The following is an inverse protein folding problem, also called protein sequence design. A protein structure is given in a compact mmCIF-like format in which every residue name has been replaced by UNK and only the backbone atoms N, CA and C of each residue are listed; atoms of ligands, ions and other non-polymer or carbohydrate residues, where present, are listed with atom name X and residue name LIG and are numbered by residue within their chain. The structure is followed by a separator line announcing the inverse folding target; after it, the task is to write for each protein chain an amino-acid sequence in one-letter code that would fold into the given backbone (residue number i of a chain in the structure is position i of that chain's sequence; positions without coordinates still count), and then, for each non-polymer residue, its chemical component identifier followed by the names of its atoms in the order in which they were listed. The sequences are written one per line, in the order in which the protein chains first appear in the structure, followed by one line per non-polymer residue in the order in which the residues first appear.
data_IF_251259908379
#
_entry.id   IF_251259908379
#
_cell.length_a   1.000
_cell.length_b   1.000
_cell.length_c   1.000
_cell.angle_alpha   90.00
_cell.angle_beta   90.00
_cell.angle_gamma   90.00
#
_symmetry.space_group_name_H-M   'P 1'
#
loop_
_entity.id
_entity.type
_entity.pdbx_description
1 polymer ?
#
# COMPACT_ATOMS: atom_id res chain seq x y z
N UNK A 1 25.63 -4.94 -6.97
CA UNK A 1 24.44 -4.71 -6.20
C UNK A 1 24.57 -3.45 -5.18
N UNK A 2 23.39 -3.56 -4.10
CA UNK A 2 23.46 -2.71 -3.10
C UNK A 2 23.50 -3.28 -1.62
N UNK A 3 24.51 -3.12 -1.02
CA UNK A 3 24.05 -3.75 0.35
C UNK A 3 22.65 -3.04 1.12
N UNK A 4 21.47 -3.67 1.36
CA UNK A 4 20.69 -3.05 1.95
C UNK A 4 20.19 -3.76 4.03
N UNK A 5 20.21 -2.25 4.79
CA UNK A 5 20.16 -2.73 6.13
C UNK A 5 19.05 -2.17 6.20
N UNK A 6 18.25 -2.58 7.46
CA UNK A 6 16.96 -2.02 8.06
C UNK A 6 17.03 -0.93 9.61
N UNK A 7 18.25 -0.62 10.05
CA UNK A 7 18.44 -0.07 11.19
C UNK A 7 19.90 1.51 10.60
N UNK A 8 19.57 1.94 11.28
CA UNK A 8 20.47 3.38 11.16
C UNK A 8 21.80 3.29 11.95
N UNK A 9 22.27 2.01 12.45
CA UNK A 9 23.87 1.88 13.05
C UNK A 9 25.12 2.17 12.20
N UNK A 10 25.38 1.96 10.97
CA UNK A 10 26.22 1.87 9.93
C UNK A 10 26.53 3.44 9.83
N UNK A 11 27.58 3.67 10.09
CA UNK A 11 28.18 5.20 9.60
C UNK A 11 28.17 5.54 8.31
N UNK A 12 27.97 4.25 7.10
CA UNK A 12 28.36 4.75 5.73
C UNK A 12 27.06 4.92 4.96
N UNK A 13 26.10 5.42 5.49
CA UNK A 13 25.00 4.72 5.08
C UNK A 13 24.95 6.02 3.61
N UNK A 14 24.75 5.55 2.08
CA UNK A 14 24.73 6.52 1.27
C UNK A 14 23.46 7.08 1.55
N UNK A 15 22.16 6.26 1.28
CA UNK A 15 20.97 6.51 1.09
C UNK A 15 20.13 5.86 1.82
N UNK A 16 19.33 6.59 2.42
CA UNK A 16 18.33 6.28 3.58
C UNK A 16 16.30 6.40 2.97
N UNK A 17 16.06 5.75 2.93
CA UNK A 17 14.73 4.98 2.37
C UNK A 17 13.43 5.53 3.60
N UNK A 18 12.87 6.35 3.80
CA UNK A 18 12.02 6.64 4.84
C UNK A 18 10.85 6.25 3.93
N UNK A 19 10.19 5.27 4.67
CA UNK A 19 9.07 4.76 3.83
C UNK A 19 7.98 4.81 5.39
N UNK A 20 7.62 4.83 6.29
CA UNK A 20 7.04 4.66 7.12
C UNK A 20 7.49 5.45 8.60
N UNK A 21 7.42 7.11 8.41
CA UNK A 21 7.85 7.58 9.61
C UNK A 21 7.42 7.88 11.02
N UNK A 22 5.36 7.15 11.24
CA UNK A 22 5.29 6.77 12.28
C UNK A 22 5.92 6.18 13.50
N UNK A 23 6.59 5.86 14.51
CA UNK A 23 6.80 5.05 15.34
C UNK A 23 5.72 4.18 15.38
N UNK A 24 4.97 4.54 15.70
CA UNK A 24 3.18 3.69 16.37
C UNK A 24 3.19 2.56 15.31
N UNK A 25 3.52 2.88 14.24
CA UNK A 25 3.24 1.86 13.10
C UNK A 25 4.30 0.68 12.93
N UNK A 26 3.71 -0.86 12.84
CA UNK A 26 4.88 -2.19 12.45
C UNK A 26 5.68 -1.82 11.23
N UNK A 27 5.39 -1.43 11.00
CA UNK A 27 6.12 -1.00 9.14
C UNK A 27 7.45 -0.10 9.26
N UNK A 28 7.57 0.66 10.71
CA UNK A 28 8.34 1.90 11.00
C UNK A 28 9.77 1.05 11.14
N UNK A 29 10.96 1.04 10.26
CA UNK A 29 11.86 0.74 10.69
C UNK A 29 12.40 1.60 11.35
N UNK A 30 12.99 3.16 11.28
CA UNK A 30 13.47 4.26 11.52
C UNK A 30 12.14 5.34 11.08
N UNK A 31 12.31 6.55 11.94
CA UNK A 31 11.48 7.79 12.20
C UNK A 31 11.95 8.79 11.57
N UNK A 32 11.19 9.60 11.44
CA UNK A 32 12.14 11.38 10.97
C UNK A 32 13.13 11.55 11.45
N UNK A 33 12.75 11.58 12.95
CA UNK A 33 13.22 12.12 13.89
C UNK A 33 15.11 11.06 14.19
N UNK A 34 15.18 10.18 13.58
CA UNK A 34 15.87 9.30 14.26
C UNK A 34 16.95 9.63 13.05
N UNK A 35 16.49 9.94 11.59
CA UNK A 35 17.35 9.88 10.24
C UNK A 35 17.76 11.84 10.48
N UNK A 36 17.04 12.92 11.00
CA UNK A 36 17.49 13.68 11.68
C UNK A 36 18.61 13.54 12.54
N UNK A 37 18.72 12.79 13.08
CA UNK A 37 20.05 12.66 14.60
C UNK A 37 21.46 12.09 13.58
N UNK A 38 20.58 11.16 12.72
CA UNK A 38 21.98 10.11 12.15
C UNK A 38 22.17 11.37 11.44
N UNK A 39 21.95 12.22 10.23
CA UNK A 39 22.28 13.12 9.28
C UNK A 39 23.03 13.97 10.63
N UNK A 40 22.81 14.69 11.19
CA UNK A 40 23.42 15.84 12.51
C UNK A 40 24.56 15.59 13.19
N UNK A 41 24.71 13.57 13.15
CA UNK A 41 25.45 13.33 14.58
C UNK A 41 26.54 12.15 13.72
N UNK A 42 25.93 11.14 12.64
CA UNK A 42 27.03 10.41 12.27
C UNK A 42 27.03 10.75 11.03
N UNK A 43 26.41 10.56 9.33
CA UNK A 43 26.54 10.93 8.39
C UNK A 43 25.91 12.09 7.80
N UNK A 44 26.38 13.12 7.76
CA UNK A 44 25.90 14.27 7.19
C UNK A 44 25.62 14.12 5.56
N UNK A 45 26.30 13.26 4.89
CA UNK A 45 26.49 12.87 3.39
C UNK A 45 25.09 12.09 3.09
N UNK A 46 24.73 11.52 3.37
CA UNK A 46 23.58 10.24 3.72
C UNK A 46 22.12 11.49 2.70
N UNK A 47 22.17 10.84 1.22
CA UNK A 47 20.89 11.23 0.78
C UNK A 47 19.43 10.22 1.47
N UNK A 48 18.50 11.58 1.55
CA UNK A 48 17.37 11.26 2.21
C UNK A 48 16.26 10.63 1.09
N UNK A 49 15.94 9.87 0.85
CA UNK A 49 14.26 10.14 0.25
C UNK A 49 13.54 9.67 0.82
N UNK A 50 12.43 10.14 0.88
CA UNK A 50 11.08 9.99 1.65
C UNK A 50 9.89 9.25 0.38
N UNK A 51 9.36 7.99 0.69
CA UNK A 51 8.48 7.64 -0.46
C UNK A 51 7.42 7.25 0.28
N UNK A 52 6.63 8.22 -0.10
CA UNK A 52 4.77 8.47 0.48
C UNK A 52 4.32 7.48 -0.59
N UNK A 53 3.34 6.81 0.53
CA UNK A 53 2.45 6.05 -0.08
C UNK A 53 1.25 5.81 0.73
N UNK A 54 1.17 6.93 1.72
CA UNK A 54 -0.09 7.13 2.55
C UNK A 54 -0.74 8.47 2.66
N UNK A 55 -1.97 8.41 3.01
CA UNK A 55 -2.76 9.62 3.22
C UNK A 55 -3.86 9.56 3.67
N UNK A 56 -4.74 10.36 4.42
CA UNK A 56 -5.98 10.05 5.10
C UNK A 56 -6.90 9.59 4.70
N UNK A 57 -6.96 10.25 3.20
CA UNK A 57 -8.34 9.25 2.80
C UNK A 57 -8.11 8.15 2.64
N UNK A 58 -6.99 7.31 2.30
CA UNK A 58 -6.63 6.08 2.78
C UNK A 58 -6.84 4.97 3.81
N UNK A 59 -6.81 6.28 5.00
CA UNK A 59 -6.83 5.43 6.04
C UNK A 59 -8.02 5.72 7.11
N UNK A 60 -8.78 7.12 6.61
CA UNK A 60 -10.22 7.34 7.14
C UNK A 60 -9.81 8.26 8.51
N UNK A 61 -8.55 8.78 8.50
CA UNK A 61 -7.78 9.96 9.21
C UNK A 61 -8.05 11.06 9.13
N UNK A 62 -7.53 12.14 9.97
CA UNK A 62 -7.45 13.75 9.80
C UNK A 62 -5.98 13.86 9.57
N UNK A 63 -4.91 13.65 10.45
CA UNK A 63 -3.60 14.00 10.88
C UNK A 63 -2.58 13.54 9.97
N UNK A 64 -3.14 12.25 8.92
CA UNK A 64 -1.47 11.67 8.54
C UNK A 64 -1.12 12.66 7.41
N UNK A 65 -1.96 13.67 6.64
CA UNK A 65 -0.96 14.03 5.51
C UNK A 65 -0.37 15.64 6.00
N UNK A 66 -0.50 15.64 7.67
CA UNK A 66 0.10 16.63 7.80
C UNK A 66 1.50 16.24 8.39
N UNK A 67 1.35 14.96 8.88
CA UNK A 67 2.60 13.98 9.93
C UNK A 67 3.68 13.87 8.12
N UNK A 68 3.02 13.11 7.44
CA UNK A 68 3.98 13.06 6.17
C UNK A 68 4.71 14.32 5.71
N UNK A 69 3.72 15.42 5.67
CA UNK A 69 4.14 16.58 5.12
C UNK A 69 5.51 16.98 6.10
N UNK A 70 5.32 16.99 7.61
CA UNK A 70 6.16 17.52 8.30
C UNK A 70 7.78 16.53 8.28
N UNK A 71 7.38 15.37 8.05
CA UNK A 71 8.45 14.27 8.38
C UNK A 71 8.85 14.43 7.06
N UNK A 72 8.52 14.59 5.85
CA UNK A 72 8.91 15.02 4.54
C UNK A 72 10.47 16.01 4.81
N UNK A 73 10.17 16.86 5.28
CA UNK A 73 11.21 17.84 6.02
C UNK A 73 12.82 17.67 6.34
N UNK A 74 12.62 16.08 6.23
CA UNK A 74 14.06 15.89 6.55
C UNK A 74 14.61 15.11 5.24
N UNK A 75 13.95 15.00 4.08
CA UNK A 75 14.23 14.38 2.92
C UNK A 75 14.47 15.33 2.01
N UNK A 76 15.57 14.68 1.10
CA UNK A 76 16.08 15.34 -0.07
C UNK A 76 15.81 15.15 -1.28
N UNK A 77 15.15 14.15 -1.65
CA UNK A 77 14.20 13.66 -2.53
C UNK A 77 12.47 13.03 -2.09
N UNK A 78 11.75 13.38 -3.16
CA UNK A 78 10.23 12.42 -2.85
C UNK A 78 9.43 11.99 -3.55
N UNK A 79 9.19 10.51 -3.16
CA UNK A 79 8.81 9.64 -4.38
C UNK A 79 7.56 9.26 -4.18
N UNK A 80 6.64 9.48 -4.64
CA UNK A 80 4.96 9.17 -4.77
C UNK A 80 4.94 8.14 -5.26
N UNK A 81 3.70 7.08 -4.78
CA UNK A 81 3.73 5.79 -5.51
C UNK A 81 2.31 5.68 -6.83
N UNK A 82 1.77 6.89 -6.41
CA UNK A 82 0.72 7.58 -7.76
C UNK A 82 0.49 8.91 -8.17
N UNK A 83 0.31 9.40 -9.07
CA UNK A 83 0.23 10.55 -9.41
C UNK A 83 -0.67 11.08 -8.38
N UNK A 84 -1.86 10.49 -8.14
CA UNK A 84 -3.20 10.73 -7.59
C UNK A 84 -2.50 11.43 -5.99
N UNK A 85 -1.64 10.59 -6.00
CA UNK A 85 -0.94 10.87 -4.09
C UNK A 85 -0.30 12.28 -4.13
N UNK A 86 0.58 12.02 -5.42
CA UNK A 86 1.33 13.71 -5.35
C UNK A 86 0.67 14.63 -5.72
N UNK A 87 -0.15 14.72 -6.27
CA UNK A 87 -1.74 15.77 -6.40
C UNK A 87 -1.88 16.43 -5.33
N UNK A 88 -2.74 15.26 -4.13
CA UNK A 88 -3.25 15.29 -3.15
C UNK A 88 -2.04 16.15 -2.14
N UNK A 89 -0.80 15.45 -2.22
CA UNK A 89 0.36 16.43 -1.30
C UNK A 89 0.79 18.02 -1.99
N UNK A 90 0.36 18.61 -2.88
CA UNK A 90 0.91 19.37 -3.77
C UNK A 90 0.66 20.58 -3.11
N UNK A 91 -0.62 20.99 -2.35
CA UNK A 91 -0.96 22.04 -1.57
C UNK A 91 -0.25 21.86 0.00
N UNK A 92 0.93 20.89 0.32
CA UNK A 92 1.31 20.51 1.30
C UNK A 92 2.69 21.43 1.49
N UNK A 93 2.87 22.36 2.58
CA UNK A 93 4.55 23.23 2.53
C UNK A 93 5.06 22.45 3.15
N UNK A 94 6.70 22.27 2.15
CA UNK A 94 7.65 21.47 2.40
C UNK A 94 7.98 20.26 1.15
N UNK A 95 7.03 19.69 0.69
CA UNK A 95 6.56 18.86 -0.43
C UNK A 95 6.80 19.62 -1.48
N UNK A 96 6.51 20.22 -2.03
CA UNK A 96 6.35 20.85 -3.16
C UNK A 96 7.88 21.89 -3.44
N UNK A 97 8.70 22.14 -2.80
CA UNK A 97 10.21 22.90 -2.75
C UNK A 97 10.46 22.11 -3.42
N UNK A 98 10.62 20.33 -2.99
CA UNK A 98 12.02 19.77 -3.07
C UNK A 98 11.94 18.62 -4.64
N UNK A 99 12.73 18.09 -5.10
CA UNK A 99 12.92 17.14 -6.03
C UNK A 99 11.63 16.08 -5.65
N UNK A 100 10.40 15.88 -6.55
CA UNK A 100 9.42 14.90 -6.44
C UNK A 100 9.31 14.12 -8.04
N UNK A 101 9.02 12.59 -7.56
CA UNK A 101 8.95 12.33 -8.41
C UNK A 101 7.37 11.23 -8.39
N UNK A 102 7.07 10.22 -9.32
CA UNK A 102 5.68 9.32 -9.51
C UNK A 102 6.78 8.58 -10.05
N UNK A 103 6.64 7.14 -9.02
CA UNK A 103 7.05 5.87 -9.51
C UNK A 103 6.38 5.03 -8.68
N UNK A 104 5.45 4.18 -9.90
CA UNK A 104 4.73 3.17 -9.67
C UNK A 104 5.39 1.98 -9.23
N UNK A 105 4.34 1.47 -8.09
CA UNK A 105 4.60 0.16 -7.46
C UNK A 105 4.52 -0.74 -8.46
N UNK A 106 5.71 -1.52 -9.01
CA UNK A 106 5.77 -2.47 -9.69
C UNK A 106 5.19 -4.18 -9.22
N UNK A 107 4.82 -5.04 -10.09
CA UNK A 107 5.27 -6.49 -9.49
C UNK A 107 6.30 -7.04 -10.11
N UNK A 108 6.76 -8.21 -9.34
CA UNK A 108 7.64 -8.99 -9.98
C UNK A 108 7.04 -9.92 -11.30
N UNK A 109 7.71 -9.65 -12.51
CA UNK A 109 7.04 -9.91 -13.74
C UNK A 109 7.31 -11.89 -13.87
N UNK A 110 8.00 -12.46 -13.24
CA UNK A 110 8.12 -13.85 -12.74
C UNK A 110 7.39 -14.69 -12.23
N UNK A 111 6.70 -13.53 -11.02
CA UNK A 111 5.83 -14.09 -10.35
C UNK A 111 4.39 -14.09 -10.89
N UNK A 112 3.63 -12.59 -11.37
CA UNK A 112 2.69 -11.96 -11.63
C UNK A 112 2.77 -11.51 -13.71
N UNK A 113 2.46 -12.97 -14.00
CA UNK A 113 2.73 -12.66 -15.24
C UNK A 113 1.33 -13.78 -15.85
N UNK A 114 1.27 -13.59 -17.66
CA UNK A 114 -0.06 -14.36 -17.82
C UNK A 114 0.34 -16.16 -18.26
N UNK A 115 1.30 -16.55 -17.94
CA UNK A 115 1.47 -17.56 -18.33
C UNK A 115 0.70 -18.64 -18.02
N UNK A 116 -0.22 -19.62 -18.64
CA UNK A 116 -1.40 -20.66 -18.55
C UNK A 116 -2.43 -19.17 -18.16
N UNK A 117 -2.55 -18.40 -18.98
CA UNK A 117 -4.02 -17.77 -18.87
C UNK A 117 -4.93 -18.79 -20.12
N UNK A 118 -6.08 -18.74 -19.85
CA UNK A 118 -7.10 -19.10 -20.47
C UNK A 118 -8.29 -18.57 -20.47
N UNK A 119 -8.79 -18.18 -21.78
CA UNK A 119 -9.93 -17.29 -21.73
C UNK A 119 -11.29 -17.78 -21.41
N UNK A 120 -11.92 -17.11 -20.44
CA UNK A 120 -13.25 -17.75 -20.20
C UNK A 120 -13.80 -18.10 -21.47
N UNK A 121 -14.76 -19.55 -21.36
CA UNK A 121 -15.20 -20.03 -22.56
C UNK A 121 -16.44 -20.31 -22.35
N UNK A 122 -17.02 -19.42 -21.74
CA UNK A 122 -18.64 -19.18 -20.97
C UNK A 122 -19.27 -20.30 -20.62
N UNK A 123 -18.58 -21.80 -20.79
CA UNK A 123 -19.45 -22.46 -20.23
C UNK A 123 -19.60 -22.54 -18.68
N UNK A 124 -18.33 -22.44 -18.14
CA UNK A 124 -18.22 -22.69 -16.63
C UNK A 124 -18.71 -20.95 -15.82
N UNK A 125 -19.09 -20.98 -14.80
CA UNK A 125 -19.15 -19.72 -13.93
C UNK A 125 -18.24 -18.88 -13.85
N UNK A 126 -18.46 -17.59 -14.10
CA UNK A 126 -17.27 -16.18 -14.45
C UNK A 126 -17.04 -16.20 -13.01
N UNK A 127 -15.76 -16.76 -12.41
CA UNK A 127 -15.02 -16.54 -11.28
C UNK A 127 -14.60 -15.09 -11.06
N UNK A 128 -14.80 -14.51 -10.47
CA UNK A 128 -14.94 -13.34 -9.77
C UNK A 128 -13.46 -13.37 -8.42
N UNK A 129 -12.71 -12.63 -8.32
CA UNK A 129 -11.63 -12.99 -7.35
C UNK A 129 -11.12 -11.29 -6.52
N UNK A 130 -11.21 -11.24 -5.58
CA UNK A 130 -11.03 -9.76 -4.93
C UNK A 130 -9.52 -10.50 -4.15
N UNK A 131 -8.42 -9.37 -3.91
CA UNK A 131 -7.79 -10.39 -2.52
C UNK A 131 -7.85 -8.33 -1.22
N UNK A 132 -7.68 -8.78 -0.17
CA UNK A 132 -6.97 -7.48 -0.12
C UNK A 132 -6.08 -8.08 1.91
N UNK A 133 -5.14 -7.39 1.92
CA UNK A 133 -4.71 -7.61 3.41
C UNK A 133 -5.33 -7.10 4.63
N UNK A 134 -5.92 -5.58 4.60
CA UNK A 134 -6.49 -4.91 5.10
C UNK A 134 -7.93 -5.61 5.16
N UNK A 135 -8.80 -5.16 6.50
CA UNK A 135 -10.39 -5.60 6.12
C UNK A 135 -11.07 -3.85 6.59
N UNK A 136 -9.81 -3.04 6.75
CA UNK A 136 -10.70 -1.42 6.10
C UNK A 136 -11.47 -1.30 5.70
N UNK A 137 -12.89 -1.26 5.66
CA UNK A 137 -14.05 -1.14 4.98
C UNK A 137 -14.01 -0.38 3.95
N UNK A 138 -13.24 0.99 3.54
CA UNK A 138 -13.19 1.81 2.36
C UNK A 138 -11.90 0.88 1.22
N UNK A 139 -12.01 -0.39 1.65
CA UNK A 139 -11.26 -1.25 0.57
C UNK A 139 -12.45 -2.12 -0.72
N UNK A 140 -13.67 -1.14 -0.07
CA UNK A 140 -14.92 -2.08 -1.17
C UNK A 140 -15.84 -2.73 -0.75
N UNK A 141 -15.66 -3.21 0.68
CA UNK A 141 -16.47 -4.22 1.79
C UNK A 141 -18.00 -3.93 1.33
N UNK A 142 -18.56 -2.84 1.24
CA UNK A 142 -20.01 -2.39 0.70
C UNK A 142 -20.03 -3.22 -0.82
N UNK A 143 -19.53 -3.17 -1.95
CA UNK A 143 -19.62 -3.81 -2.85
C UNK A 143 -19.48 -5.01 -2.88
N UNK A 144 -18.66 -5.41 -1.86
CA UNK A 144 -18.34 -7.17 -1.86
C UNK A 144 -19.33 -7.57 -1.04
N UNK A 145 -19.66 -7.11 -0.08
CA UNK A 145 -21.24 -7.39 0.12
C UNK A 145 -22.62 -7.66 -0.89
N UNK A 146 -22.42 -6.45 -1.21
CA UNK A 146 -23.73 -6.48 -2.08
C UNK A 146 -23.62 -7.39 -3.39
N UNK A 147 -21.95 -7.92 -3.84
CA UNK A 147 -22.20 -9.23 -4.65
C UNK A 147 -22.33 -10.57 -3.69
N UNK A 148 -22.25 -10.74 -2.98
CA UNK A 148 -22.53 -11.94 -1.79
C UNK A 148 -24.06 -11.57 -1.94
N UNK A 149 -24.84 -10.66 -2.13
CA UNK A 149 -26.64 -10.46 -1.67
C UNK A 149 -27.33 -11.13 -2.83
N UNK A 150 -26.39 -10.36 -3.59
CA UNK A 150 -26.62 -11.08 -5.67
C UNK A 150 -26.55 -12.54 -5.80
N UNK A 151 -25.78 -13.26 -5.17
CA UNK A 151 -25.25 -14.33 -5.20
C UNK A 151 -26.12 -15.49 -4.70
N UNK A 152 -27.31 -14.65 -3.47
CA UNK A 152 -28.40 -15.48 -2.85
C UNK A 152 -28.90 -15.49 -3.86
N UNK A 153 -29.57 -15.45 -5.02
CA UNK A 153 -30.58 -15.22 -6.47
C UNK A 153 -30.12 -16.44 -7.15
N UNK A 154 -30.88 -17.79 -7.88
CA UNK A 154 -30.31 -18.23 -8.61
C UNK A 154 -30.16 -18.01 -10.35
N UNK A 155 -30.45 -17.06 -10.46
CA UNK A 155 -30.17 -16.12 -11.88
C UNK A 155 -28.23 -15.90 -11.51
N UNK A 156 -27.98 -15.31 -10.59
CA UNK A 156 -26.66 -14.77 -10.57
C UNK A 156 -25.84 -16.17 -10.00
N UNK A 157 -25.77 -16.99 -8.87
CA UNK A 157 -25.65 -17.98 -8.77
C UNK A 157 -25.18 -19.14 -9.53
N UNK A 158 -25.78 -18.99 -10.54
CA UNK A 158 -25.64 -19.84 -12.28
C UNK A 158 -24.23 -18.81 -13.25
N UNK A 159 -24.45 -17.99 -13.06
CA UNK A 159 -23.27 -17.25 -14.09
C UNK A 159 -22.01 -17.02 -13.37
N UNK A 160 -21.82 -16.27 -12.10
CA UNK A 160 -20.41 -16.18 -11.91
C UNK A 160 -20.69 -16.71 -10.18
N UNK A 161 -19.13 -17.06 -9.52
CA UNK A 161 -18.75 -17.24 -8.21
C UNK A 161 -17.84 -16.11 -7.67
N UNK A 162 -17.97 -15.42 -6.52
CA UNK A 162 -17.24 -14.48 -5.75
C UNK A 162 -15.95 -14.98 -4.68
N UNK A 163 -14.68 -15.50 -4.83
CA UNK A 163 -14.07 -15.60 -4.05
C UNK A 163 -13.38 -14.21 -3.49
N UNK A 164 -13.09 -14.08 -2.48
CA UNK A 164 -12.31 -13.08 -1.43
C UNK A 164 -10.92 -13.66 -0.68
N UNK A 165 -10.03 -12.88 -0.80
CA UNK A 165 -8.90 -13.72 -0.16
C UNK A 165 -8.41 -12.86 0.67
N UNK A 166 -8.31 -13.02 1.65
CA UNK A 166 -8.06 -12.08 2.77
C UNK A 166 -8.72 -11.83 4.26
N UNK A 167 -8.48 -10.64 4.64
CA UNK A 167 -9.02 -10.18 6.08
C UNK A 167 -10.40 -9.80 6.11
N UNK A 168 -11.52 -10.31 6.31
CA UNK A 168 -13.02 -9.36 6.37
C UNK A 168 -13.00 -8.70 7.71
N UNK A 169 -13.81 -7.66 8.05
CA UNK A 169 -14.12 -6.66 9.01
C UNK A 169 -15.07 -7.94 9.88
N UNK A 170 -14.95 -7.60 11.28
CA UNK A 170 -15.46 -8.81 12.34
C UNK A 170 -17.35 -8.41 12.22
N UNK A 171 -17.55 -7.06 11.63
CA UNK A 171 -19.29 -7.11 11.75
C UNK A 171 -19.74 -7.76 10.31
N UNK A 172 -18.94 -8.20 8.82
CA UNK A 172 -19.68 -8.73 7.81
C UNK A 172 -19.19 -10.40 8.07
N UNK A 173 -20.35 -10.93 7.37
CA UNK A 173 -20.37 -11.95 6.89
C UNK A 173 -20.85 -12.51 5.37
N UNK A 174 -20.32 -12.77 4.72
CA UNK A 174 -20.52 -13.42 3.72
C UNK A 174 -21.02 -14.64 4.09
N UNK A 175 -22.01 -14.73 3.17
CA UNK A 175 -23.44 -16.00 3.06
C UNK A 175 -22.80 -17.41 1.71
N UNK A 176 -22.68 -16.24 1.00
CA UNK A 176 -22.77 -16.98 -0.84
C UNK A 176 -21.61 -17.00 -1.17
N UNK A 177 -19.95 -16.22 -0.87
CA UNK A 177 -19.08 -15.90 -1.44
C UNK A 177 -18.17 -17.04 -0.70
N UNK A 178 -17.32 -17.27 -1.85
CA UNK A 178 -16.03 -18.06 -1.16
C UNK A 178 -15.22 -17.43 -0.28
N UNK A 179 -14.81 -17.79 0.58
CA UNK A 179 -13.52 -16.97 1.63
C UNK A 179 -12.43 -17.61 1.41
N UNK A 180 -11.68 -17.03 1.50
CA UNK A 180 -10.40 -17.65 1.53
C UNK A 180 -9.37 -16.77 2.70
N UNK A 181 -8.65 -17.55 3.52
CA UNK A 181 -7.42 -17.19 4.44
C UNK A 181 -6.41 -16.25 3.41
N UNK A 182 -6.13 -15.04 4.53
CA UNK A 182 -4.74 -14.28 3.82
C UNK A 182 -3.86 -15.45 2.99
N UNK A 183 -2.98 -15.13 1.91
CA UNK A 183 -2.24 -16.15 1.53
C UNK A 183 -0.70 -15.00 1.15
N UNK A 184 0.53 -15.68 1.65
CA UNK A 184 1.57 -14.65 1.44
C UNK A 184 1.93 -15.51 -0.31
N UNK A 185 2.64 -14.45 -0.58
CA UNK A 185 3.35 -14.79 -2.35
C UNK A 185 4.31 -15.77 -2.29
N UNK A 186 4.16 -17.38 -1.91
CA UNK A 186 5.28 -18.37 -1.79
C UNK A 186 5.08 -19.28 -3.32
#
# INVERSE_FOLDING_TARGET
GHDVIYDLDDRDIDIILLTEPRKTSPSSAYTNFEIQNYINYKNPNAIVIHRVNECDEHKDTSYINKYISYANKCADATVFVSSWIKDLYSDYEGINSKLSKVILSGADSDQFNNQGFKRWNKKEKFKLVTHHWSNNWNKGFDVYKKIDDLLSENKFKNLFEFNFIGRIPDNLKFKNSNIISPKSGE
#
